data_IF_409705634117
#
_entry.id   IF_409705634117
#
_cell.length_a   1.000
_cell.length_b   1.000
_cell.length_c   1.000
_cell.angle_alpha   90.00
_cell.angle_beta   90.00
_cell.angle_gamma   90.00
#
_symmetry.space_group_name_H-M   'P 1'
#
loop_
_entity.id
_entity.type
_entity.pdbx_description
1 polymer ?
#
# COMPACT_ATOMS: atom_id res chain seq x y z
N UNK A 1 -8.11 0.05 12.99
CA UNK A 1 -7.06 1.22 13.62
C UNK A 1 -6.39 1.55 12.06
N UNK A 2 -6.60 3.29 11.83
CA UNK A 2 -6.29 2.87 10.69
C UNK A 2 -4.76 3.84 10.39
N UNK A 3 -4.18 3.66 9.30
CA UNK A 3 -2.95 4.31 9.21
C UNK A 3 -3.20 5.65 9.27
N UNK A 4 -2.99 6.75 10.37
CA UNK A 4 -3.34 7.87 10.44
C UNK A 4 -2.14 8.51 9.61
N UNK A 5 -2.29 9.26 8.49
CA UNK A 5 -1.31 9.98 7.28
C UNK A 5 -1.69 11.57 7.65
N UNK A 6 -0.87 12.23 7.64
CA UNK A 6 -1.09 13.77 7.67
C UNK A 6 -0.95 14.39 9.40
N UNK A 7 -1.61 15.48 9.38
CA UNK A 7 -1.38 15.96 11.04
C UNK A 7 -1.53 14.47 11.98
N UNK A 8 -2.33 13.51 11.54
CA UNK A 8 -2.30 12.50 13.12
C UNK A 8 -1.74 11.85 13.15
N UNK A 9 -0.79 11.41 11.94
CA UNK A 9 0.32 10.34 12.32
C UNK A 9 1.08 10.45 13.31
N UNK A 10 1.60 9.20 14.23
CA UNK A 10 1.98 9.52 14.96
C UNK A 10 3.40 10.05 14.68
N UNK A 11 4.01 10.60 16.25
CA UNK A 11 5.79 11.09 15.53
C UNK A 11 6.67 10.39 15.41
N UNK A 12 6.45 9.12 16.07
CA UNK A 12 7.67 7.91 15.49
C UNK A 12 6.81 6.72 14.96
N UNK A 13 7.14 5.77 14.49
CA UNK A 13 7.01 4.46 13.89
C UNK A 13 8.02 3.91 13.78
N UNK A 14 7.68 2.16 13.63
CA UNK A 14 8.83 1.57 13.53
C UNK A 14 7.76 0.57 11.87
N UNK A 15 8.59 -0.08 10.97
CA UNK A 15 8.18 -1.00 9.82
C UNK A 15 9.77 -1.82 9.38
N UNK A 16 9.29 -2.81 8.47
CA UNK A 16 9.86 -3.03 7.42
C UNK A 16 10.03 -2.50 5.69
N UNK A 17 11.01 -2.00 5.46
CA UNK A 17 11.14 -1.08 4.74
C UNK A 17 10.59 -1.28 3.39
N UNK A 18 9.86 -0.69 3.11
CA UNK A 18 9.08 -1.20 1.60
C UNK A 18 9.69 -1.11 0.43
N UNK A 19 10.77 -0.20 0.19
CA UNK A 19 11.58 -0.40 -0.65
C UNK A 19 13.19 0.11 -0.70
N UNK A 20 14.07 -0.14 -0.98
CA UNK A 20 15.21 0.05 -1.20
C UNK A 20 15.82 1.34 -1.56
N UNK A 21 15.06 2.43 -1.51
CA UNK A 21 14.84 3.99 -1.69
C UNK A 21 15.60 4.73 -0.85
N UNK A 22 14.97 4.95 0.53
CA UNK A 22 15.47 5.36 1.46
C UNK A 22 16.73 5.60 2.29
N UNK A 23 17.10 6.50 2.03
CA UNK A 23 18.43 6.65 2.15
C UNK A 23 18.05 7.01 4.30
N UNK A 24 18.98 6.39 4.87
CA UNK A 24 19.57 6.91 6.24
C UNK A 24 19.45 8.19 6.57
N UNK A 25 18.82 8.90 7.68
CA UNK A 25 18.86 10.78 8.15
C UNK A 25 19.80 10.32 9.25
N UNK A 26 20.42 9.57 9.42
CA UNK A 26 21.52 9.59 10.21
C UNK A 26 22.64 10.48 10.08
N UNK A 27 23.65 11.43 10.54
CA UNK A 27 24.77 12.16 9.55
C UNK A 27 25.83 11.55 8.54
N UNK A 28 26.07 10.42 9.70
CA UNK A 28 27.22 9.46 8.78
C UNK A 28 26.92 8.81 7.93
N UNK A 29 25.67 7.97 7.76
CA UNK A 29 24.86 7.06 6.39
C UNK A 29 24.06 7.77 5.36
N UNK A 30 23.92 9.48 6.05
CA UNK A 30 23.16 10.06 4.99
C UNK A 30 24.35 10.88 4.32
N UNK A 31 25.87 10.90 4.83
CA UNK A 31 26.59 11.44 3.78
C UNK A 31 27.41 10.41 3.27
N UNK A 32 27.42 9.62 3.26
CA UNK A 32 27.72 8.46 2.52
C UNK A 32 26.56 7.66 1.77
N UNK A 33 25.42 8.39 1.72
CA UNK A 33 24.44 8.01 0.74
C UNK A 33 24.27 6.07 0.96
N UNK A 34 24.17 5.67 2.37
CA UNK A 34 24.04 4.84 2.46
C UNK A 34 22.20 4.33 2.90
N UNK A 35 21.70 3.66 1.54
CA UNK A 35 20.31 3.32 1.48
C UNK A 35 20.03 2.28 2.71
N UNK A 36 18.71 2.11 3.22
CA UNK A 36 18.45 1.22 3.86
C UNK A 36 17.26 0.17 2.62
N UNK A 37 17.98 -1.21 3.00
CA UNK A 37 17.89 -2.09 2.23
C UNK A 37 15.85 -2.55 2.14
N UNK A 38 15.81 -2.87 1.06
CA UNK A 38 14.07 -3.32 1.08
C UNK A 38 14.10 -4.62 1.88
N UNK A 39 12.90 -4.32 3.09
CA UNK A 39 12.81 -5.90 4.10
C UNK A 39 13.95 -5.28 5.37
N UNK A 40 14.75 -4.00 5.60
CA UNK A 40 15.27 -4.09 6.76
C UNK A 40 14.40 -3.05 7.83
N UNK A 41 14.45 -3.79 9.16
CA UNK A 41 13.67 -2.88 10.21
C UNK A 41 14.00 -1.33 10.72
N UNK A 42 13.18 -0.48 10.29
CA UNK A 42 13.69 1.24 10.07
C UNK A 42 12.71 1.04 10.99
N UNK A 43 13.60 2.94 11.52
CA UNK A 43 12.34 3.75 12.55
C UNK A 43 12.12 4.58 11.64
N UNK A 44 11.25 5.47 11.43
CA UNK A 44 10.83 6.50 10.92
C UNK A 44 10.57 8.10 12.37
N UNK A 45 10.66 9.14 11.98
CA UNK A 45 10.15 10.23 12.35
C UNK A 45 9.11 11.00 11.51
N UNK A 46 8.18 11.63 11.80
CA UNK A 46 7.26 11.89 11.12
C UNK A 46 7.55 13.96 10.54
N UNK A 47 7.69 13.93 10.01
CA UNK A 47 8.06 15.46 9.83
C UNK A 47 7.88 16.36 8.90
N UNK A 48 7.58 17.53 8.88
CA UNK A 48 6.95 18.52 8.17
C UNK A 48 8.06 18.95 7.25
N UNK A 49 7.58 19.26 5.71
CA UNK A 49 8.86 19.72 4.98
C UNK A 49 8.20 20.95 4.30
N UNK A 50 8.53 22.47 5.24
CA UNK A 50 7.96 23.49 5.09
C UNK A 50 8.27 24.19 3.62
N UNK A 51 8.80 23.20 2.59
CA UNK A 51 8.75 23.87 1.10
C UNK A 51 7.80 23.08 0.38
N UNK A 52 7.30 21.64 0.84
CA UNK A 52 6.71 20.83 0.20
C UNK A 52 5.12 21.11 0.43
N UNK A 53 5.08 21.60 1.85
CA UNK A 53 3.98 22.27 2.31
C UNK A 53 3.32 20.28 2.48
N UNK A 54 4.04 19.51 3.15
CA UNK A 54 3.54 18.16 3.41
C UNK A 54 4.55 17.39 4.13
N UNK A 55 3.82 16.21 4.90
CA UNK A 55 4.57 15.50 5.62
C UNK A 55 5.30 14.46 4.91
N UNK A 56 6.07 14.16 5.25
CA UNK A 56 7.11 12.70 5.03
C UNK A 56 7.87 12.20 6.02
N UNK A 57 8.05 10.86 5.80
CA UNK A 57 8.94 10.30 7.22
C UNK A 57 10.54 10.23 6.34
N UNK A 58 10.97 10.80 7.74
CA UNK A 58 12.55 10.53 7.81
C UNK A 58 13.29 9.29 8.49
N UNK A 59 13.40 7.92 7.61
CA UNK A 59 14.17 6.82 7.92
C UNK A 59 15.76 7.06 8.28
N UNK A 60 15.40 6.06 9.53
CA UNK A 60 16.81 5.59 10.00
C UNK A 60 16.79 4.12 9.95
N UNK A 61 18.35 3.32 9.64
CA UNK A 61 18.14 2.27 9.84
C UNK A 61 17.86 2.01 11.30
N UNK A 62 17.26 0.86 12.00
CA UNK A 62 17.02 0.03 13.23
C UNK A 62 18.22 0.61 13.99
N UNK A 63 19.58 0.03 13.54
CA UNK A 63 20.96 0.50 14.61
C UNK A 63 21.19 1.85 14.75
N UNK A 64 20.59 2.94 14.06
CA UNK A 64 21.04 4.24 13.58
C UNK A 64 19.74 4.85 14.51
N UNK A 65 19.05 4.33 15.02
CA UNK A 65 17.87 5.12 16.30
C UNK A 65 18.50 5.63 16.97
N UNK A 66 17.90 6.92 17.41
CA UNK A 66 18.36 7.72 18.65
C UNK A 66 17.95 7.08 20.47
N UNK A 67 18.52 7.16 21.39
CA UNK A 67 17.63 7.19 22.09
C UNK A 67 16.46 7.92 22.28
N UNK A 68 16.15 9.16 21.73
CA UNK A 68 15.01 9.98 22.00
C UNK A 68 13.77 9.33 21.37
N UNK A 69 14.31 8.79 19.57
CA UNK A 69 13.21 7.79 19.12
C UNK A 69 12.95 7.22 20.08
N UNK A 70 13.52 6.19 20.53
CA UNK A 70 13.45 4.77 21.36
C UNK A 70 12.18 5.24 22.49
N UNK A 71 12.59 6.52 23.69
CA UNK A 71 11.68 7.03 24.69
C UNK A 71 10.73 7.34 23.37
N UNK A 72 10.53 8.13 22.76
CA UNK A 72 9.53 8.64 21.49
C UNK A 72 8.42 7.76 21.93
N UNK A 73 9.00 6.51 21.27
CA UNK A 73 7.98 5.29 20.78
C UNK A 73 7.59 4.73 22.16
N UNK A 74 8.67 4.43 23.35
CA UNK A 74 7.87 4.06 24.64
C UNK A 74 6.60 4.90 25.32
N UNK A 75 6.86 6.09 24.88
CA UNK A 75 5.88 7.69 25.51
C UNK A 75 4.55 7.44 24.57
N UNK A 76 4.55 7.04 23.17
CA UNK A 76 3.30 6.72 22.50
C UNK A 76 2.58 5.58 22.62
N UNK A 77 3.41 5.02 23.26
CA UNK A 77 2.58 3.50 23.46
C UNK A 77 1.82 3.30 24.75
N UNK A 78 2.71 4.20 25.97
CA UNK A 78 2.44 4.45 27.00
C UNK A 78 3.50 2.87 27.20
N UNK A 79 4.67 2.54 26.95
CA UNK A 79 5.28 1.15 27.50
C UNK A 79 4.71 -0.40 27.03
N UNK A 80 3.67 -0.04 26.14
CA UNK A 80 2.65 -1.24 26.03
C UNK A 80 2.99 -1.42 24.72
N UNK A 81 4.33 -2.73 23.98
CA UNK A 81 4.72 -3.41 23.03
C UNK A 81 3.60 -3.12 21.67
N UNK A 82 2.47 -3.83 22.34
CA UNK A 82 1.33 -3.76 20.68
C UNK A 82 0.59 -2.23 20.79
N UNK A 83 0.99 -1.51 21.43
CA UNK A 83 0.57 -0.12 20.77
C UNK A 83 1.77 0.50 19.82
N UNK A 84 3.21 -0.12 20.28
CA UNK A 84 3.70 1.04 19.36
C UNK A 84 3.38 1.11 17.63
N UNK A 85 3.24 2.08 17.26
CA UNK A 85 2.96 2.30 15.94
C UNK A 85 3.51 1.19 14.55
N UNK A 86 3.33 0.35 13.89
CA UNK A 86 3.80 -0.63 13.27
C UNK A 86 4.43 -1.82 14.19
N UNK A 87 3.86 -2.29 15.35
CA UNK A 87 4.37 -2.98 15.92
C UNK A 87 3.40 -4.36 15.15
N UNK A 88 2.22 -4.30 14.27
CA UNK A 88 1.63 -5.47 14.00
C UNK A 88 2.18 -5.76 13.02
N UNK A 89 3.15 -5.45 12.10
CA UNK A 89 3.62 -5.53 10.81
C UNK A 89 5.13 -5.52 10.74
N UNK A 90 5.85 -5.93 11.69
CA UNK A 90 7.56 -6.18 11.77
C UNK A 90 7.17 -7.46 12.59
N UNK A 91 8.45 -8.07 11.64
CA UNK A 91 8.65 -9.65 12.54
C UNK A 91 8.63 -10.01 13.98
N UNK A 92 8.31 -11.45 13.99
CA UNK A 92 8.87 -11.87 15.86
C UNK A 92 10.36 -11.35 15.93
N UNK A 93 10.91 -11.32 15.33
CA UNK A 93 12.59 -11.27 15.74
C UNK A 93 12.73 -9.50 15.41
N UNK A 94 12.04 -9.07 14.84
CA UNK A 94 11.88 -7.79 14.92
C UNK A 94 11.23 -6.85 16.42
N UNK A 95 10.12 -7.40 16.74
CA UNK A 95 9.30 -7.39 18.32
C UNK A 95 10.41 -7.99 19.36
N UNK A 96 11.38 -8.89 19.24
CA UNK A 96 11.62 -9.20 20.38
C UNK A 96 13.09 -7.78 20.58
N UNK A 97 13.53 -7.61 19.45
CA UNK A 97 14.61 -6.62 19.06
C UNK A 97 14.12 -5.05 20.03
N UNK A 98 12.59 -4.73 19.20
CA UNK A 98 11.74 -3.69 19.92
C UNK A 98 11.79 -3.66 21.00
N UNK A 99 11.46 -4.55 21.74
CA UNK A 99 11.17 -4.68 22.88
C UNK A 99 12.20 -4.55 24.23
N UNK A 100 13.55 -5.13 23.97
CA UNK A 100 15.15 -4.75 24.39
C UNK A 100 15.44 -3.71 24.50
N UNK A 101 15.09 -2.81 22.91
CA UNK A 101 15.43 -1.64 22.42
C UNK A 101 14.50 -0.82 23.56
N UNK A 102 13.26 -1.19 23.87
CA UNK A 102 12.56 -0.19 24.79
C UNK A 102 12.81 -0.20 26.09
N UNK A 103 12.63 -1.46 26.87
CA UNK A 103 13.20 -1.71 28.08
C UNK A 103 14.62 -0.90 28.42
N UNK A 104 15.49 -0.79 27.40
CA UNK A 104 17.09 -0.69 28.01
C UNK A 104 17.14 1.04 27.57
N UNK A 105 15.89 1.91 26.67
CA UNK A 105 15.81 3.30 26.48
C UNK A 105 17.11 3.40 25.00
N UNK A 106 17.47 2.73 24.68
CA UNK A 106 18.29 2.64 23.20
C UNK A 106 18.18 0.96 22.42
N UNK A 107 18.62 0.89 21.02
CA UNK A 107 18.90 0.03 20.02
C UNK A 107 21.05 -0.48 20.37
N UNK A 108 20.25 -1.60 21.25
CA UNK A 108 22.08 -2.26 21.71
C UNK A 108 22.53 -2.97 20.71
N UNK A 109 22.36 -4.15 19.92
CA UNK A 109 22.53 -4.83 18.78
C UNK A 109 22.22 -4.25 17.37
N UNK A 110 23.79 -3.44 17.17
CA UNK A 110 24.21 -2.30 16.14
C UNK A 110 24.21 -3.14 15.04
N UNK A 111 24.06 -4.54 14.80
CA UNK A 111 24.46 -5.51 13.58
C UNK A 111 23.25 -6.14 13.20
N UNK A 112 22.07 -6.20 13.97
CA UNK A 112 20.85 -6.49 13.75
C UNK A 112 20.19 -5.79 12.59
N UNK A 113 19.80 -6.25 11.82
CA UNK A 113 19.21 -5.39 10.48
C UNK A 113 17.67 -5.65 10.19
N UNK A 114 17.39 -7.32 10.41
CA UNK A 114 16.38 -8.21 10.06
C UNK A 114 15.86 -7.71 8.49
N UNK A 115 16.58 -8.27 7.73
CA UNK A 115 16.09 -7.83 6.36
C UNK A 115 15.33 -8.72 5.90
N UNK A 116 13.95 -8.89 5.90
CA UNK A 116 12.40 -9.80 5.39
C UNK A 116 11.66 -9.00 4.87
N UNK A 117 12.12 -9.44 3.19
CA UNK A 117 11.42 -9.04 2.20
C UNK A 117 10.56 -9.43 1.50
N UNK A 118 10.59 -10.78 2.47
CA UNK A 118 8.72 -11.87 2.51
C UNK A 118 8.03 -10.58 3.05
N UNK A 119 8.17 -9.72 4.37
CA UNK A 119 7.74 -9.31 4.95
C UNK A 119 6.85 -7.78 4.59
N UNK A 120 7.59 -7.17 3.36
CA UNK A 120 7.76 -6.23 2.62
C UNK A 120 6.13 -6.63 1.93
N UNK A 121 5.65 -6.35 1.90
CA UNK A 121 4.15 -6.08 1.05
C UNK A 121 4.35 -4.50 0.82
N UNK A 122 4.24 -4.49 -0.58
CA UNK A 122 4.99 -3.06 -0.81
C UNK A 122 3.60 -3.13 -0.33
N UNK A 123 4.19 -0.95 -0.16
CA UNK A 123 2.90 -0.29 0.70
C UNK A 123 1.70 -0.18 0.10
N UNK A 124 0.50 -1.07 0.85
CA UNK A 124 -0.81 -1.29 0.82
C UNK A 124 -0.78 -2.91 1.10
N UNK A 125 -1.39 -2.81 2.61
CA UNK A 125 -1.58 -4.65 3.26
C UNK A 125 -2.37 -5.59 2.06
N UNK A 126 -1.32 -6.54 1.67
CA UNK A 126 -1.70 -7.79 0.62
C UNK A 126 -2.01 -6.76 -0.95
N UNK A 127 -1.90 -5.98 -1.11
CA UNK A 127 -2.62 -5.39 -2.35
C UNK A 127 -3.57 -4.84 -2.04
N UNK A 128 -4.52 -4.34 -1.02
CA UNK A 128 -5.11 -3.60 -0.70
C UNK A 128 -4.78 -1.93 -1.13
N UNK A 129 -5.41 -1.37 -1.35
CA UNK A 129 -5.22 0.08 -1.95
C UNK A 129 -6.64 0.66 -0.97
N UNK A 130 -5.47 1.34 0.07
CA UNK A 130 -6.72 2.04 1.07
C UNK A 130 -6.41 3.61 1.02
N UNK A 131 -5.77 4.11 -0.13
CA UNK A 131 -5.56 5.81 -0.43
C UNK A 131 -6.16 5.96 -2.00
N UNK A 132 -7.63 5.25 -2.26
CA UNK A 132 -8.69 5.08 -3.15
C UNK A 132 -9.31 6.51 -2.67
N UNK A 133 -9.36 7.70 -3.59
CA UNK A 133 -10.16 9.28 -3.75
C UNK A 133 -11.25 8.50 -4.61
N UNK A 134 -11.52 7.69 -5.14
CA UNK A 134 -12.90 7.12 -5.80
C UNK A 134 -12.90 5.87 -6.70
N UNK A 135 -13.86 5.50 -7.14
CA UNK A 135 -13.84 3.93 -7.88
C UNK A 135 -14.13 4.33 -9.26
N UNK A 136 -14.32 3.07 -10.21
CA UNK A 136 -14.69 3.06 -11.32
C UNK A 136 -15.03 1.78 -12.13
N UNK A 137 -15.87 1.42 -12.49
CA UNK A 137 -16.10 0.00 -13.16
C UNK A 137 -16.23 0.31 -14.72
N UNK A 138 -15.26 -0.24 -15.38
CA UNK A 138 -15.32 -0.33 -17.06
C UNK A 138 -15.10 -1.73 -17.49
N UNK A 139 -15.18 -1.76 -18.44
CA UNK A 139 -14.99 -2.82 -19.52
C UNK A 139 -13.19 -2.64 -19.98
N UNK A 140 -12.36 -3.33 -19.64
CA UNK A 140 -11.05 -3.33 -20.41
C UNK A 140 -10.69 -3.26 -22.08
N UNK A 141 -10.58 -1.67 -22.48
CA UNK A 141 -10.16 -1.90 -23.88
C UNK A 141 -9.17 -2.05 -24.14
N UNK A 142 -8.07 -2.38 -23.70
CA UNK A 142 -6.56 -3.16 -24.50
C UNK A 142 -6.31 -4.45 -22.93
N UNK A 143 -5.65 -5.04 -23.44
CA UNK A 143 -4.71 -5.98 -22.87
C UNK A 143 -3.44 -5.67 -22.14
N UNK A 144 -3.46 -4.10 -21.59
CA UNK A 144 -2.19 -3.54 -21.16
C UNK A 144 -1.80 -3.44 -19.47
N UNK A 145 -3.13 -3.04 -19.01
CA UNK A 145 -3.13 -3.14 -17.60
C UNK A 145 -2.85 -4.53 -17.02
N UNK A 146 -1.82 -4.17 -15.89
CA UNK A 146 -1.98 -5.34 -15.06
C UNK A 146 -2.78 -5.08 -13.97
N UNK A 147 -3.13 -6.17 -13.25
CA UNK A 147 -4.03 -5.91 -11.89
C UNK A 147 -3.26 -5.71 -10.76
N UNK A 148 -3.28 -5.32 -9.71
CA UNK A 148 -2.81 -4.94 -8.62
C UNK A 148 -2.66 -5.33 -7.51
N UNK A 149 -4.01 -6.87 -7.50
CA UNK A 149 -3.80 -7.44 -6.54
C UNK A 149 -2.36 -8.28 -6.33
N UNK A 150 -2.37 -8.63 -5.20
CA UNK A 150 -1.15 -9.11 -4.97
C UNK A 150 -0.51 -10.33 -5.69
N UNK A 151 -1.34 -11.51 -5.69
CA UNK A 151 -0.73 -12.77 -6.12
C UNK A 151 -1.20 -12.41 -8.08
N UNK A 152 -1.96 -11.42 -8.49
CA UNK A 152 -1.69 -11.44 -10.18
C UNK A 152 -0.86 -9.87 -10.51
N UNK A 153 -0.32 -9.42 -9.17
CA UNK A 153 0.88 -8.64 -9.80
C UNK A 153 2.26 -8.90 -9.92
N UNK A 154 2.50 -9.73 -8.86
CA UNK A 154 3.68 -11.15 -8.97
C UNK A 154 3.62 -12.02 -10.21
N UNK A 155 2.21 -12.64 -10.74
CA UNK A 155 2.76 -13.20 -12.11
C UNK A 155 2.75 -12.55 -12.92
N UNK A 156 2.56 -10.88 -12.85
CA UNK A 156 2.13 -10.38 -13.73
C UNK A 156 1.14 -10.00 -14.81
N UNK A 157 0.55 -11.03 -14.23
CA UNK A 157 -0.93 -10.83 -15.03
C UNK A 157 -2.11 -9.76 -16.08
N UNK A 158 -2.35 -9.96 -16.76
CA UNK A 158 -2.63 -8.62 -17.21
C UNK A 158 -4.54 -8.76 -17.48
N UNK A 159 -5.23 -7.71 -17.46
CA UNK A 159 -6.84 -7.63 -17.87
C UNK A 159 -6.61 -7.67 -18.95
N UNK A 160 -7.36 -8.47 -19.81
CA UNK A 160 -7.64 -8.93 -21.50
C UNK A 160 -8.60 -7.81 -21.73
N UNK A 161 -8.63 -7.25 -23.06
CA UNK A 161 -9.77 -6.66 -23.55
C UNK A 161 -11.33 -7.45 -23.19
N UNK A 162 -12.07 -6.75 -23.11
CA UNK A 162 -13.42 -6.95 -22.81
C UNK A 162 -13.39 -7.84 -21.48
N UNK A 163 -12.67 -8.00 -20.73
CA UNK A 163 -12.93 -8.17 -18.81
C UNK A 163 -13.24 -7.39 -18.68
N UNK A 164 -14.51 -7.50 -17.29
CA UNK A 164 -14.59 -6.96 -16.60
C UNK A 164 -13.42 -6.24 -15.45
N UNK A 165 -13.38 -5.07 -15.05
CA UNK A 165 -12.70 -4.71 -13.95
C UNK A 165 -13.07 -2.71 -12.89
N UNK A 166 -12.22 -3.49 -11.95
CA UNK A 166 -12.27 -2.32 -11.12
C UNK A 166 -10.68 -1.57 -11.37
N UNK A 167 -11.41 0.02 -11.97
CA UNK A 167 -10.60 0.90 -11.49
C UNK A 167 -10.64 1.58 -10.04
N UNK A 168 -9.38 1.70 -9.69
CA UNK A 168 -9.42 2.66 -8.47
C UNK A 168 -8.19 3.56 -8.76
N UNK A 169 -9.20 5.08 -8.50
CA UNK A 169 -7.86 6.26 -8.59
C UNK A 169 -7.34 6.46 -7.29
N UNK A 170 -6.22 7.13 -7.57
CA UNK A 170 -5.42 7.55 -6.57
C UNK A 170 -4.73 8.70 -7.25
N UNK A 171 -4.05 9.55 -5.84
CA UNK A 171 -2.96 10.76 -6.06
C UNK A 171 -1.87 9.92 -6.20
N UNK A 172 -0.77 9.94 -7.19
CA UNK A 172 0.35 9.42 -7.20
C UNK A 172 1.21 10.31 -6.29
N UNK A 173 1.24 11.29 -6.58
CA UNK A 173 1.99 12.63 -5.70
C UNK A 173 1.37 13.41 -4.90
N UNK A 174 0.18 13.67 -4.69
CA UNK A 174 -0.85 14.28 -4.26
C UNK A 174 -1.66 14.83 -5.12
N UNK A 175 -0.97 15.24 -6.03
CA UNK A 175 -2.12 16.50 -7.35
C UNK A 175 -2.37 15.61 -8.46
N UNK A 176 -1.66 14.39 -8.72
CA UNK A 176 -2.02 13.70 -10.36
C UNK A 176 -2.64 12.33 -10.07
N UNK A 177 -4.02 12.45 -10.57
CA UNK A 177 -4.78 11.40 -10.52
C UNK A 177 -4.58 10.43 -11.58
N UNK A 178 -4.67 9.10 -11.53
CA UNK A 178 -4.01 7.99 -11.83
C UNK A 178 -5.14 6.72 -11.08
N UNK A 179 -5.27 6.32 -12.33
CA UNK A 179 -5.92 4.72 -11.89
C UNK A 179 -5.01 3.80 -11.98
N UNK A 180 -5.18 2.80 -10.90
CA UNK A 180 -5.07 1.73 -10.69
C UNK A 180 -6.06 0.61 -11.22
N UNK A 181 -5.78 -0.86 -11.43
CA UNK A 181 -6.41 -1.54 -11.82
C UNK A 181 -6.31 -3.09 -11.36
N UNK A 182 -7.41 -3.79 -10.63
CA UNK A 182 -7.80 -5.10 -10.36
C UNK A 182 -8.87 -5.72 -11.43
N UNK A 183 -8.16 -7.16 -11.47
CA UNK A 183 -9.11 -7.96 -12.19
C UNK A 183 -10.64 -7.94 -11.36
N UNK A 184 -11.81 -7.99 -11.87
CA UNK A 184 -12.99 -8.49 -11.01
C UNK A 184 -12.60 -9.33 -10.09
N UNK A 185 -12.81 -9.96 -10.20
CA UNK A 185 -12.18 -11.56 -9.75
C UNK A 185 -11.12 -11.66 -8.38
N UNK A 186 -10.43 -10.53 -8.57
CA UNK A 186 -9.12 -10.46 -7.18
C UNK A 186 -9.66 -9.46 -6.20
N UNK A 187 -11.18 -8.81 -6.69
CA UNK A 187 -10.96 -7.42 -5.96
C UNK A 187 -11.62 -8.50 -4.07
N UNK A 188 -11.44 -7.43 -3.38
CA UNK A 188 -11.25 -8.03 -1.83
C UNK A 188 -12.38 -7.20 -1.21
N UNK A 189 -12.86 -8.18 -0.09
CA UNK A 189 -14.32 -7.62 0.69
C UNK A 189 -13.92 -6.43 0.97
N UNK A 190 -12.68 -5.87 1.40
CA UNK A 190 -12.11 -4.14 1.58
C UNK A 190 -12.83 -3.40 0.35
N UNK A 191 -12.28 -3.63 -0.83
CA UNK A 191 -12.78 -3.24 -2.29
C UNK A 191 -14.35 -2.94 -2.00
N UNK A 192 -14.84 -4.09 -1.93
CA UNK A 192 -16.15 -3.97 -1.91
C UNK A 192 -16.87 -2.91 -0.91
N UNK A 193 -16.90 -2.91 0.00
CA UNK A 193 -16.84 -2.15 1.19
C UNK A 193 -16.50 -0.49 1.12
N UNK A 194 -15.65 -0.45 0.39
CA UNK A 194 -15.02 1.24 0.18
C UNK A 194 -16.22 1.41 -1.20
N UNK A 195 -16.07 0.53 -2.09
CA UNK A 195 -17.06 1.39 -3.30
C UNK A 195 -18.11 1.38 -2.83
N UNK A 196 -18.63 0.68 -1.85
CA UNK A 196 -20.59 1.03 -1.31
C UNK A 196 -19.95 2.22 -0.26
N UNK A 197 -19.12 2.63 -0.12
CA UNK A 197 -19.11 3.89 0.98
C UNK A 197 -18.92 5.21 0.11
N UNK A 198 -17.65 4.66 -1.18
CA UNK A 198 -17.70 6.19 -1.98
C UNK A 198 -19.24 6.20 -2.65
N UNK A 199 -19.91 4.97 -3.44
CA UNK A 199 -21.24 5.26 -3.77
C UNK A 199 -22.01 5.86 -2.91
N UNK A 200 -22.27 6.06 -2.03
CA UNK A 200 -22.99 7.12 -1.29
C UNK A 200 -22.08 8.72 -1.79
N UNK A 201 -21.34 8.76 -1.82
CA UNK A 201 -20.45 10.37 -1.92
C UNK A 201 -20.39 10.33 -3.51
N UNK A 202 -20.85 9.71 -4.54
CA UNK A 202 -20.93 10.12 -5.82
C UNK A 202 -19.59 9.71 -6.50
N UNK A 203 -18.36 9.03 -5.85
CA UNK A 203 -17.32 9.21 -6.03
C UNK A 203 -16.91 7.56 -6.88
N UNK A 204 -18.28 6.48 -7.39
CA UNK A 204 -18.41 5.23 -7.98
C UNK A 204 -19.24 5.41 -9.14
N UNK A 205 -18.05 5.08 -10.64
CA UNK A 205 -19.01 5.81 -11.58
C UNK A 205 -18.47 4.31 -12.71
N UNK A 206 -19.22 5.08 -13.92
CA UNK A 206 -19.33 4.25 -14.83
C UNK A 206 -20.13 2.98 -14.96
N UNK A 207 -20.54 2.48 -13.77
CA UNK A 207 -21.84 1.65 -14.14
C UNK A 207 -23.20 1.97 -15.21
N UNK A 208 -23.19 2.68 -15.24
CA UNK A 208 -24.26 2.93 -16.74
C UNK A 208 -23.85 2.77 -18.13
N UNK A 209 -22.24 2.68 -18.44
CA UNK A 209 -21.80 2.19 -19.25
C UNK A 209 -21.61 0.99 -19.80
N UNK A 210 -21.86 -0.05 -18.40
CA UNK A 210 -21.45 -1.93 -18.65
C UNK A 210 -22.47 -2.54 -19.44
N UNK A 211 -22.04 -3.27 -20.40
CA UNK A 211 -22.81 -4.15 -20.84
C UNK A 211 -23.95 -4.86 -19.48
N UNK A 212 -25.25 -5.33 -19.85
CA UNK A 212 -26.58 -5.52 -19.01
C UNK A 212 -25.88 -6.68 -18.07
N UNK A 213 -25.09 -7.72 -18.65
CA UNK A 213 -24.57 -8.63 -18.02
C UNK A 213 -23.85 -8.56 -16.87
N UNK A 214 -22.81 -7.87 -16.84
CA UNK A 214 -21.88 -6.90 -16.22
C UNK A 214 -22.05 -5.97 -15.30
N UNK A 215 -22.94 -5.48 -15.74
CA UNK A 215 -24.09 -4.25 -14.56
C UNK A 215 -24.72 -5.09 -13.59
N UNK A 216 -25.10 -5.95 -14.36
CA UNK A 216 -26.04 -7.51 -13.14
C UNK A 216 -25.11 -7.95 -12.03
N UNK A 217 -23.42 -8.28 -12.53
CA UNK A 217 -22.69 -8.80 -11.92
C UNK A 217 -22.07 -8.17 -10.85
N UNK A 218 -22.16 -7.05 -11.06
CA UNK A 218 -21.63 -5.36 -10.29
C UNK A 218 -22.11 -5.18 -9.34
N UNK A 219 -23.89 -4.87 -9.67
CA UNK A 219 -24.73 -4.40 -8.56
C UNK A 219 -24.84 -5.97 -7.45
N UNK A 220 -25.30 -7.39 -7.84
CA UNK A 220 -25.30 -8.24 -7.26
C UNK A 220 -24.16 -8.61 -6.07
N UNK A 221 -22.75 -8.37 -6.87
CA UNK A 221 -21.41 -8.45 -5.87
C UNK A 221 -21.29 -7.20 -4.70
N UNK A 222 -21.98 -6.28 -5.12
CA UNK A 222 -21.85 -5.09 -3.98
C UNK A 222 -23.21 -5.35 -2.91
N UNK A 223 -24.57 -5.84 -3.17
CA UNK A 223 -25.21 -6.33 -2.62
C UNK A 223 -25.21 -7.42 -1.72
N UNK A 224 -24.90 -8.26 -2.22
CA UNK A 224 -23.92 -9.47 -1.52
C UNK A 224 -22.57 -8.89 -0.27
N UNK A 225 -21.97 -8.09 -0.63
CA UNK A 225 -20.46 -8.04 -0.31
C UNK A 225 -19.58 -9.03 -0.37
N UNK A 226 -20.13 -9.76 -1.70
CA UNK A 226 -18.95 -10.82 -2.38
C UNK A 226 -18.73 -10.75 -3.84
N UNK A 227 -17.53 -10.94 -3.66
CA UNK A 227 -17.55 -11.21 -5.52
C UNK A 227 -17.79 -12.20 -6.50
N UNK A 228 -18.81 -11.85 -7.03
CA UNK A 228 -19.29 -12.59 -8.30
C UNK A 228 -18.35 -12.87 -9.78
N UNK A 229 -18.33 -13.88 -9.71
CA UNK A 229 -17.25 -14.09 -10.95
C UNK A 229 -18.33 -13.73 -12.49
N UNK A 230 -17.80 -13.03 -13.16
CA UNK A 230 -18.33 -11.95 -14.02
C UNK A 230 -18.19 -13.18 -15.03
N UNK A 231 -19.22 -13.28 -16.22
CA UNK A 231 -19.19 -14.39 -17.18
C UNK A 231 -18.49 -13.82 -18.55
N UNK A 232 -17.59 -14.71 -19.10
CA UNK A 232 -16.47 -14.46 -20.18
C UNK A 232 -18.00 -13.92 -21.14
N UNK A 233 -17.42 -12.46 -21.77
CA UNK A 233 -18.39 -12.29 -22.56
C UNK A 233 -17.38 -12.13 -24.18
N UNK A 234 -18.27 -12.97 -25.20
CA UNK A 234 -17.60 -13.36 -26.48
C UNK A 234 -17.02 -11.94 -27.01
N UNK A 235 -15.65 -11.36 -26.84
CA UNK A 235 -15.44 -10.01 -27.24
C UNK A 235 -14.93 -10.46 -28.62
N UNK A 236 -15.32 -10.41 -30.06
CA UNK A 236 -14.47 -10.48 -31.28
C UNK A 236 -13.12 -10.12 -30.99
N UNK A 237 -11.65 -11.07 -31.52
CA UNK A 237 -10.74 -11.03 -30.95
C UNK A 237 -10.12 -9.84 -32.00
N UNK A 238 -9.13 -9.22 -31.67
CA UNK A 238 -8.66 -7.92 -32.24
C UNK A 238 -8.09 -8.07 -33.16
N UNK A 239 -8.49 -7.76 -34.46
CA UNK A 239 -7.76 -7.71 -35.75
C UNK A 239 -6.31 -7.56 -35.76
N UNK A 240 -5.43 -8.38 -35.78
CA UNK A 240 -3.99 -8.55 -35.79
C UNK A 240 -3.62 -7.08 -36.77
N UNK A 241 -3.10 -6.07 -36.84
CA UNK A 241 -2.60 -5.08 -37.72
C UNK A 241 -1.11 -5.47 -37.46
N UNK A 242 -0.68 -5.99 -38.32
CA UNK A 242 0.68 -6.88 -38.33
C UNK A 242 1.42 -5.13 -38.69
N UNK A 243 2.23 -4.28 -37.83
CA UNK A 243 3.24 -3.49 -38.87
C UNK A 243 3.78 -4.21 -39.64
N UNK A 244 3.62 -3.95 -40.85
CA UNK A 244 4.50 -4.31 -41.76
C UNK A 244 5.74 -3.59 -41.72
N UNK A 245 7.11 -3.79 -41.95
CA UNK A 245 8.48 -3.45 -41.51
C UNK A 245 8.94 -2.25 -42.23
#
# INVERSE_FOLDING_TARGET
>A
MYALDGDEAPHWRVEHATSGMSTCNQAQCKSKGIKIEKGELRVGTHTWHTVEEKYFWAWRHWRCATPHQIRGLQSISNSELAKVPGYERISEESREQLKLALEEGKVNDKDFKDIRPDLVKGGGYMGEIRDAVGYKVDVSPSARAGCRAAACKEQGNKIVKGELRLGILRLFDGEHESYVYKHWKCISKYDLSAIEEHAQHDTFNGIDSLPKDYEAVVLESLEKGEVIVPPKLDVPAPANKSRAK
#
